data_IF_696259195658
#
_entry.id   IF_696259195658
#
_cell.length_a   1.000
_cell.length_b   1.000
_cell.length_c   1.000
_cell.angle_alpha   90.00
_cell.angle_beta   90.00
_cell.angle_gamma   90.00
#
_symmetry.space_group_name_H-M   'P 1'
#
loop_
_entity.id
_entity.type
_entity.pdbx_description
1 polymer ?
#
# COMPACT_ATOMS: atom_id res chain seq x y z
N UNK A 1 -5.39 -10.91 29.99
CA UNK A 1 -4.46 -9.50 29.34
C UNK A 1 -5.49 -8.14 29.39
N UNK A 2 -4.39 -7.16 30.20
CA UNK A 2 -5.17 -6.19 30.05
C UNK A 2 -5.82 -5.58 28.66
N UNK A 3 -7.38 -5.00 29.26
CA UNK A 3 -7.60 -3.84 27.67
C UNK A 3 -6.94 -3.05 27.80
N UNK A 4 -6.74 -2.85 25.98
CA UNK A 4 -6.17 -1.84 25.66
C UNK A 4 -7.16 -0.94 25.02
N UNK A 5 -6.47 0.38 24.52
CA UNK A 5 -7.62 1.36 23.42
C UNK A 5 -7.00 1.54 22.44
N UNK A 6 -7.24 0.56 21.34
CA UNK A 6 -6.50 0.65 20.20
C UNK A 6 -7.56 1.49 19.08
N UNK A 7 -6.79 2.77 18.96
CA UNK A 7 -7.10 3.88 17.74
C UNK A 7 -6.91 3.28 16.56
N UNK A 8 -7.90 3.59 15.54
CA UNK A 8 -8.08 3.51 14.09
C UNK A 8 -7.85 5.19 13.88
N UNK A 9 -7.03 5.57 13.01
CA UNK A 9 -7.12 6.48 12.47
C UNK A 9 -8.08 6.74 10.99
N UNK A 10 -9.01 7.63 10.84
CA UNK A 10 -9.90 6.93 9.65
C UNK A 10 -9.77 7.75 8.59
N UNK A 11 -9.42 8.16 7.52
CA UNK A 11 -9.14 8.61 6.49
C UNK A 11 -10.44 8.48 5.27
N UNK A 12 -11.42 7.74 5.47
CA UNK A 12 -12.55 7.50 4.77
C UNK A 12 -13.40 8.96 4.64
N UNK A 13 -13.43 9.39 3.95
CA UNK A 13 -14.92 10.34 3.35
C UNK A 13 -14.35 11.66 3.83
N UNK A 14 -13.34 12.43 3.21
CA UNK A 14 -12.67 12.91 3.67
C UNK A 14 -12.86 14.08 2.41
N UNK A 15 -13.28 13.22 0.88
CA UNK A 15 -13.65 14.42 0.01
C UNK A 15 -15.44 13.29 -0.84
N UNK A 16 -16.40 13.16 -0.22
CA UNK A 16 -17.60 12.58 -1.33
C UNK A 16 -17.78 12.78 -2.35
N UNK A 17 -17.52 13.54 -2.97
CA UNK A 17 -17.19 14.37 -4.31
C UNK A 17 -16.29 12.95 -5.56
N UNK A 18 -15.42 12.77 -4.74
CA UNK A 18 -13.90 11.77 -5.54
C UNK A 18 -14.63 10.37 -4.93
N UNK A 19 -14.88 9.78 -3.51
CA UNK A 19 -15.85 8.25 -3.81
C UNK A 19 -17.14 8.55 -4.31
N UNK A 20 -17.81 9.33 -5.10
CA UNK A 20 -18.85 8.98 -6.02
C UNK A 20 -18.48 8.45 -7.31
N UNK A 21 -16.89 8.99 -7.58
CA UNK A 21 -16.32 8.35 -8.97
C UNK A 21 -16.07 7.31 -8.95
N UNK A 22 -15.73 6.29 -7.94
CA UNK A 22 -15.76 4.65 -8.00
C UNK A 22 -17.41 3.75 -8.13
N UNK A 23 -16.82 4.08 -9.79
CA UNK A 23 -18.21 2.84 -10.42
C UNK A 23 -17.92 1.77 -9.69
N UNK A 24 -18.96 1.37 -9.03
CA UNK A 24 -19.40 -0.21 -8.39
C UNK A 24 -19.55 -1.01 -9.89
N UNK A 25 -18.45 -1.87 -9.77
CA UNK A 25 -18.63 -3.28 -11.38
C UNK A 25 -20.10 -3.81 -10.91
N UNK A 26 -20.75 -4.02 -12.04
CA UNK A 26 -22.26 -4.67 -12.18
C UNK A 26 -21.82 -5.95 -11.80
N UNK A 27 -22.55 -6.70 -11.06
CA UNK A 27 -22.52 -8.02 -10.80
C UNK A 27 -22.28 -8.52 -9.30
N UNK A 28 -22.13 -7.61 -8.02
CA UNK A 28 -22.07 -8.04 -6.81
C UNK A 28 -23.32 -7.86 -6.01
N UNK A 29 -24.01 -9.27 -5.78
CA UNK A 29 -25.36 -9.44 -4.65
C UNK A 29 -25.01 -8.23 -3.79
N UNK A 30 -26.30 -7.39 -3.81
CA UNK A 30 -26.57 -6.44 -2.20
C UNK A 30 -26.43 -6.56 -1.03
N UNK A 31 -25.45 -6.75 -0.44
CA UNK A 31 -24.72 -6.66 0.36
C UNK A 31 -24.08 -5.07 1.18
N UNK A 32 -24.08 -4.83 2.32
CA UNK A 32 -24.04 -3.72 2.78
C UNK A 32 -22.38 -3.39 2.14
N UNK A 33 -21.97 -2.30 1.60
CA UNK A 33 -20.98 -2.00 1.57
C UNK A 33 -19.49 -2.34 2.49
N UNK A 34 -18.25 -3.49 2.01
CA UNK A 34 -17.60 -3.63 3.21
C UNK A 34 -16.67 -2.36 3.55
N UNK A 35 -16.56 -1.91 4.69
CA UNK A 35 -15.99 -1.20 4.94
C UNK A 35 -14.73 -1.34 6.30
N UNK A 36 -13.49 -1.04 5.98
CA UNK A 36 -12.41 -1.99 6.12
C UNK A 36 -11.99 -1.20 7.80
N UNK A 37 -12.47 0.28 7.86
CA UNK A 37 -12.07 0.52 9.33
C UNK A 37 -13.48 0.16 10.30
N UNK A 38 -14.36 -0.18 9.66
CA UNK A 38 -15.38 -0.78 10.41
C UNK A 38 -14.77 -2.67 10.96
N UNK A 39 -14.34 -3.24 10.32
CA UNK A 39 -13.45 -4.51 9.73
C UNK A 39 -12.50 -4.30 11.46
N UNK A 40 -11.75 -3.58 11.07
CA UNK A 40 -10.73 -3.44 12.33
C UNK A 40 -11.64 -3.11 13.93
N UNK A 41 -12.79 -2.13 13.97
CA UNK A 41 -13.52 -2.24 15.14
C UNK A 41 -13.66 -3.41 15.29
N UNK A 42 -14.53 -4.45 14.57
CA UNK A 42 -15.02 -5.54 15.29
C UNK A 42 -13.69 -6.26 15.62
N UNK A 43 -12.62 -6.74 14.74
CA UNK A 43 -11.41 -7.15 15.39
C UNK A 43 -11.34 -6.85 16.71
N UNK A 44 -10.90 -5.57 17.05
CA UNK A 44 -10.86 -4.75 17.93
C UNK A 44 -11.36 -5.33 19.40
N UNK A 45 -12.71 -5.48 18.94
CA UNK A 45 -13.93 -5.50 20.12
C UNK A 45 -13.55 -7.25 20.53
N UNK A 46 -13.79 -7.95 19.14
CA UNK A 46 -13.63 -9.33 19.59
C UNK A 46 -12.45 -10.18 19.86
N UNK A 47 -11.68 -9.34 19.92
CA UNK A 47 -9.80 -9.46 20.45
C UNK A 47 -9.65 -8.89 22.29
N UNK A 48 -11.12 -8.52 22.76
CA UNK A 48 -11.51 -8.00 24.15
C UNK A 48 -10.77 -6.56 24.35
N UNK A 49 -10.30 -5.76 22.80
CA UNK A 49 -9.95 -4.29 23.56
C UNK A 49 -10.76 -3.54 22.90
N UNK A 50 -10.76 -1.85 23.55
CA UNK A 50 -12.21 -0.88 23.15
C UNK A 50 -11.38 -0.26 21.91
N UNK A 51 -11.80 -0.21 20.81
CA UNK A 51 -11.64 0.53 19.89
C UNK A 51 -11.75 2.27 19.78
N UNK A 52 -11.17 3.36 19.85
CA UNK A 52 -11.27 4.15 19.27
C UNK A 52 -10.78 4.95 17.92
N UNK A 53 -12.00 5.74 17.68
CA UNK A 53 -12.04 6.21 16.19
C UNK A 53 -11.69 7.45 16.15
N UNK A 54 -10.74 7.92 15.20
CA UNK A 54 -10.29 9.09 15.36
C UNK A 54 -10.64 9.34 13.46
N UNK A 55 -11.59 9.95 12.97
CA UNK A 55 -11.94 10.55 11.82
C UNK A 55 -11.04 11.84 11.33
N UNK A 56 -10.32 11.86 10.06
CA UNK A 56 -9.67 12.64 10.21
C UNK A 56 -10.21 14.35 9.78
N UNK A 57 -10.83 14.27 8.94
CA UNK A 57 -11.91 15.51 9.07
C UNK A 57 -12.20 15.75 10.04
N UNK A 58 -12.62 15.45 11.25
CA UNK A 58 -12.42 15.80 12.98
C UNK A 58 -11.26 16.08 13.10
N UNK A 59 -10.33 15.74 12.69
CA UNK A 59 -9.03 16.15 13.45
C UNK A 59 -8.56 17.45 12.90
N UNK A 60 -8.09 17.80 13.76
CA UNK A 60 -6.91 19.62 13.64
C UNK A 60 -6.00 19.30 14.64
N UNK A 61 -4.92 20.13 13.64
CA UNK A 61 -3.48 19.89 14.53
C UNK A 61 -3.34 21.85 14.53
N UNK A 62 -3.10 21.71 16.33
CA UNK A 62 -2.70 22.59 16.73
C UNK A 62 -1.07 22.79 17.16
N UNK A 63 -0.89 23.83 17.31
CA UNK A 63 1.02 24.47 17.53
C UNK A 63 1.17 25.72 17.96
N UNK A 64 1.74 25.72 18.83
CA UNK A 64 2.15 26.64 20.23
C UNK A 64 3.57 27.28 20.10
N UNK A 65 4.24 27.89 20.70
CA UNK A 65 5.49 27.66 20.78
C UNK A 65 6.44 26.79 21.19
N UNK A 66 5.86 25.87 21.77
CA UNK A 66 6.22 24.78 22.95
C UNK A 66 5.50 23.83 23.21
N UNK A 67 4.48 23.86 22.12
CA UNK A 67 3.23 22.45 22.30
C UNK A 67 2.86 22.14 21.12
N UNK A 68 2.62 21.35 20.57
CA UNK A 68 2.15 20.80 19.49
C UNK A 68 0.94 19.54 19.66
N UNK A 69 -0.34 19.96 19.28
CA UNK A 69 -1.33 18.68 20.02
C UNK A 69 -2.22 18.59 18.42
N UNK A 70 -3.09 17.06 18.40
CA UNK A 70 -4.40 17.12 17.75
C UNK A 70 -5.26 17.20 19.03
N UNK A 71 -6.52 18.01 18.24
CA UNK A 71 -7.72 18.07 18.52
C UNK A 71 -8.56 17.02 18.06
N UNK A 72 -9.64 17.45 18.44
CA UNK A 72 -10.67 16.03 18.00
C UNK A 72 -12.08 16.79 18.10
N UNK A 73 -12.75 17.19 17.13
CA UNK A 73 -14.13 18.35 17.71
C UNK A 73 -13.35 18.71 18.75
N UNK A 74 -12.93 20.06 18.52
CA UNK A 74 -12.12 21.33 18.82
C UNK A 74 -11.86 21.00 20.51
N UNK A 75 -11.38 19.22 20.88
CA UNK A 75 -11.04 18.86 22.24
C UNK A 75 -9.95 17.98 22.28
N UNK A 76 -8.73 18.43 23.19
CA UNK A 76 -7.83 17.73 23.00
C UNK A 76 -8.29 15.86 22.89
N UNK A 77 -7.44 15.40 22.32
CA UNK A 77 -6.99 14.27 21.76
C UNK A 77 -6.25 13.42 23.28
N UNK A 78 -7.11 12.30 24.06
CA UNK A 78 -6.79 11.60 25.36
C UNK A 78 -5.76 10.79 24.65
N UNK A 79 -5.27 10.33 23.64
CA UNK A 79 -4.67 9.31 23.01
C UNK A 79 -5.34 8.01 22.85
N UNK A 80 -4.45 7.00 22.97
CA UNK A 80 -4.60 5.25 22.67
C UNK A 80 -3.32 4.77 22.79
N UNK A 81 -3.08 3.35 23.25
CA UNK A 81 -2.20 2.42 23.23
C UNK A 81 -1.48 2.54 22.34
N UNK A 82 -2.29 2.27 21.48
CA UNK A 82 -1.21 2.26 19.76
C UNK A 82 -2.75 2.99 19.10
N UNK A 83 -2.26 3.14 17.58
CA UNK A 83 -3.38 3.54 16.29
C UNK A 83 -2.70 2.93 15.38
N UNK A 84 -3.61 2.36 14.42
CA UNK A 84 -3.69 2.24 13.23
C UNK A 84 -3.99 2.83 12.31
N UNK A 85 -3.74 3.69 11.21
CA UNK A 85 -3.47 4.23 10.46
C UNK A 85 -4.69 3.38 8.93
N UNK A 86 -5.60 4.10 8.53
CA UNK A 86 -6.04 3.43 7.18
C UNK A 86 -6.39 4.81 6.50
N UNK A 87 -5.47 4.52 5.55
CA UNK A 87 -5.31 6.24 4.55
C UNK A 87 -6.10 5.69 3.21
N UNK A 88 -6.66 6.77 3.17
CA UNK A 88 -7.42 7.19 1.68
C UNK A 88 -6.18 7.68 1.02
N UNK A 89 -5.58 6.99 0.11
CA UNK A 89 -4.82 7.76 -0.66
C UNK A 89 -5.01 8.77 -2.35
N UNK A 90 -6.28 9.09 -1.59
CA UNK A 90 -6.95 10.09 -3.37
C UNK A 90 -6.45 11.25 -2.97
N UNK A 91 -6.22 12.11 -1.95
CA UNK A 91 -5.54 13.21 -2.08
C UNK A 91 -4.83 13.93 -1.32
N UNK A 92 -3.96 14.69 -1.12
CA UNK A 92 -2.66 14.99 0.44
C UNK A 92 -2.27 14.43 0.92
N UNK A 93 -1.71 13.05 0.31
CA UNK A 93 -0.36 12.21 1.37
C UNK A 93 0.15 13.32 2.17
N UNK A 94 0.66 14.11 1.79
CA UNK A 94 1.51 14.88 3.18
C UNK A 94 1.00 15.50 4.07
N UNK A 95 -0.43 15.82 3.81
CA UNK A 95 -1.46 16.56 5.36
C UNK A 95 -1.55 14.60 6.26
N UNK A 96 -1.87 13.67 5.59
CA UNK A 96 -2.36 12.24 5.92
C UNK A 96 -0.97 12.00 6.95
N UNK A 97 0.23 12.10 6.40
CA UNK A 97 1.60 11.50 7.00
C UNK A 97 1.95 12.65 7.97
N UNK A 98 1.41 14.10 7.95
CA UNK A 98 1.75 15.05 8.66
C UNK A 98 0.61 14.47 10.19
N UNK A 99 -0.60 14.26 10.00
CA UNK A 99 -1.37 14.21 10.62
C UNK A 99 -0.44 13.04 11.83
N UNK A 100 -0.15 11.36 10.84
CA UNK A 100 0.09 10.69 11.51
C UNK A 100 1.58 10.84 12.24
N UNK A 101 2.83 11.41 11.96
CA UNK A 101 3.78 12.21 12.63
C UNK A 101 3.56 12.68 14.12
N UNK A 102 2.22 13.60 13.64
CA UNK A 102 1.61 13.84 15.25
C UNK A 102 1.54 13.45 15.91
N UNK A 103 0.67 12.13 15.73
CA UNK A 103 0.49 11.54 17.01
C UNK A 103 1.31 10.18 16.92
N UNK A 104 2.48 10.31 16.45
CA UNK A 104 4.10 9.38 17.34
C UNK A 104 4.89 10.63 17.89
N UNK A 105 4.81 11.64 17.31
CA UNK A 105 5.28 12.87 18.56
C UNK A 105 4.80 13.37 19.81
N UNK A 106 2.94 12.80 19.69
CA UNK A 106 2.55 13.08 20.96
C UNK A 106 2.73 11.27 21.96
N UNK A 107 3.94 10.44 21.40
CA UNK A 107 4.42 9.44 22.00
C UNK A 107 3.35 8.53 21.82
N UNK A 108 2.14 8.48 20.90
CA UNK A 108 1.51 7.27 20.66
C UNK A 108 2.07 6.67 19.68
N UNK A 109 2.32 5.05 20.24
CA UNK A 109 2.91 4.19 19.54
C UNK A 109 2.05 3.98 17.92
N UNK A 110 2.47 4.18 16.79
CA UNK A 110 1.22 4.00 15.25
C UNK A 110 2.16 2.95 14.28
N UNK A 111 1.15 1.45 13.66
CA UNK A 111 1.64 0.48 13.14
C UNK A 111 0.72 1.60 11.65
N UNK A 112 1.36 1.78 10.57
CA UNK A 112 2.14 1.69 10.13
C UNK A 112 3.01 3.21 10.71
N UNK A 113 4.24 3.44 10.92
CA UNK A 113 4.76 4.83 11.24
C UNK A 113 5.30 5.95 9.70
N UNK A 114 4.76 6.81 9.99
CA UNK A 114 4.72 8.30 8.81
C UNK A 114 5.85 7.54 7.75
N UNK A 115 6.78 7.78 8.28
CA UNK A 115 8.19 7.59 7.56
C UNK A 115 8.17 6.42 6.47
N UNK A 116 7.96 5.17 6.96
CA UNK A 116 8.01 3.73 6.14
C UNK A 116 6.54 3.81 5.07
N UNK A 117 5.45 4.85 5.60
CA UNK A 117 4.06 4.85 4.41
C UNK A 117 4.74 6.00 3.67
N UNK A 118 5.60 7.06 4.11
CA UNK A 118 6.55 7.92 2.72
C UNK A 118 7.29 7.17 2.04
N UNK A 119 7.83 6.49 2.70
CA UNK A 119 8.71 5.45 1.76
C UNK A 119 8.13 4.83 0.82
N UNK A 120 7.44 3.84 0.99
CA UNK A 120 6.19 3.32 0.35
C UNK A 120 5.54 3.63 -0.89
N UNK A 121 5.20 4.67 -0.04
CA UNK A 121 4.20 5.38 -1.08
C UNK A 121 5.19 6.20 -2.43
N UNK A 122 6.37 5.72 -2.30
CA UNK A 122 6.85 6.52 -3.71
C UNK A 122 7.61 5.28 -4.25
N UNK A 123 7.57 5.26 -5.69
CA UNK A 123 7.97 3.88 -6.06
C UNK A 123 9.52 4.07 -6.06
N UNK A 124 10.01 5.42 -6.60
CA UNK A 124 11.79 5.79 -6.45
C UNK A 124 12.29 5.30 -5.19
N UNK A 125 11.54 5.60 -4.00
CA UNK A 125 12.35 5.66 -2.93
C UNK A 125 12.45 4.22 -2.18
N UNK A 126 11.12 3.30 -2.85
CA UNK A 126 11.13 1.98 -2.30
C UNK A 126 12.16 1.14 -3.53
N UNK A 127 12.44 1.79 -4.36
CA UNK A 127 13.70 0.58 -5.33
C UNK A 127 14.65 1.03 -4.83
N UNK A 128 14.50 2.47 -4.25
CA UNK A 128 16.49 2.62 -4.28
C UNK A 128 16.81 1.75 -2.80
N UNK A 129 15.69 1.42 -1.80
CA UNK A 129 16.00 1.09 -0.61
C UNK A 129 15.85 -0.67 -0.97
N UNK A 130 15.25 -1.03 -1.38
CA UNK A 130 14.91 -2.53 -1.93
C UNK A 130 16.53 -2.83 -2.98
N UNK A 131 16.87 -1.98 -4.13
CA UNK A 131 18.12 -2.01 -4.84
C UNK A 131 19.67 -2.22 -3.65
N UNK A 132 19.55 -0.61 -2.72
CA UNK A 132 20.51 -1.05 -1.46
C UNK A 132 20.36 -2.36 -1.28
N UNK A 133 19.73 -2.65 -0.42
CA UNK A 133 19.68 -3.85 0.28
C UNK A 133 19.50 -5.30 -0.30
N UNK A 134 20.26 -5.23 -1.68
CA UNK A 134 19.80 -6.47 -2.10
C UNK A 134 18.43 -7.22 -2.59
N UNK A 135 17.75 -6.76 -2.53
CA UNK A 135 15.92 -6.98 -2.54
C UNK A 135 15.40 -7.08 -4.20
N UNK A 136 15.75 -8.28 -4.94
CA UNK A 136 15.51 -8.29 -6.27
C UNK A 136 14.06 -7.46 -6.60
N UNK A 137 14.30 -6.46 -7.84
CA UNK A 137 13.28 -5.82 -8.14
C UNK A 137 13.13 -5.80 -9.74
N UNK A 138 12.08 -5.48 -10.73
CA UNK A 138 12.56 -5.36 -11.93
C UNK A 138 13.23 -4.40 -12.54
N UNK A 139 14.09 -4.51 -13.86
CA UNK A 139 14.67 -3.25 -14.11
C UNK A 139 13.96 -2.33 -14.71
N UNK A 140 14.74 -0.98 -13.67
CA UNK A 140 13.64 0.08 -14.00
C UNK A 140 15.26 1.20 -14.04
N UNK A 141 14.77 1.79 -15.12
CA UNK A 141 15.15 3.30 -15.26
C UNK A 141 14.08 4.50 -15.01
N UNK A 142 14.55 5.86 -14.84
CA UNK A 142 13.61 7.01 -14.38
C UNK A 142 14.45 7.96 -15.53
N UNK A 143 13.22 8.35 -15.93
CA UNK A 143 13.73 9.55 -16.99
C UNK A 143 12.82 10.73 -16.70
N UNK A 144 13.38 11.54 -17.14
CA UNK A 144 13.12 13.19 -16.81
C UNK A 144 13.02 14.09 -18.38
N UNK A 145 13.70 13.73 -19.07
CA UNK A 145 13.86 13.74 -20.95
C UNK A 145 13.34 12.90 -21.87
N UNK A 146 13.20 13.12 -23.18
CA UNK A 146 12.56 12.06 -24.28
C UNK A 146 14.13 11.52 -24.76
N UNK A 147 15.22 12.53 -25.16
CA UNK A 147 16.27 11.80 -25.62
C UNK A 147 17.00 10.80 -25.05
N UNK A 148 16.58 10.34 -23.79
CA UNK A 148 16.87 9.31 -23.04
C UNK A 148 16.09 8.06 -23.02
N UNK A 149 15.19 8.42 -23.98
CA UNK A 149 14.65 7.04 -24.22
C UNK A 149 14.16 5.91 -24.55
N UNK A 150 15.05 5.81 -26.10
CA UNK A 150 15.40 4.79 -26.71
C UNK A 150 16.15 4.10 -25.75
N UNK A 151 17.67 5.19 -25.60
CA UNK A 151 18.61 3.97 -24.44
C UNK A 151 17.65 3.28 -22.89
N UNK A 152 16.63 3.68 -22.57
CA UNK A 152 16.01 3.43 -21.19
C UNK A 152 15.69 2.26 -21.62
N UNK A 153 14.96 2.19 -22.36
CA UNK A 153 14.18 0.77 -23.17
C UNK A 153 15.30 -0.31 -23.61
N UNK A 154 16.34 -0.06 -24.31
CA UNK A 154 17.35 -1.44 -24.25
C UNK A 154 17.50 -1.09 -22.87
N UNK A 155 17.98 -0.69 -21.78
CA UNK A 155 18.81 -0.74 -20.47
C UNK A 155 17.60 -1.70 -19.89
N UNK A 156 16.39 -1.82 -19.94
CA UNK A 156 15.61 -2.54 -19.59
C UNK A 156 15.42 -4.31 -20.24
N UNK A 157 15.85 -3.86 -20.55
CA UNK A 157 15.75 -5.34 -21.81
C UNK A 157 14.93 -5.12 -23.78
N UNK A 158 14.51 -4.27 -23.36
CA UNK A 158 13.48 -3.76 -25.01
C UNK A 158 12.29 -4.16 -24.72
N UNK A 159 11.39 -4.19 -25.45
CA UNK A 159 9.77 -4.33 -25.66
C UNK A 159 9.82 -5.85 -25.14
N UNK A 160 8.57 -6.02 -24.72
CA UNK A 160 7.84 -5.29 -24.38
C UNK A 160 8.33 -4.40 -22.90
N UNK A 161 7.45 -3.17 -22.58
CA UNK A 161 8.04 -2.50 -21.72
C UNK A 161 6.79 -2.37 -20.32
N UNK A 162 6.86 -1.63 -19.27
CA UNK A 162 6.20 -0.98 -19.00
C UNK A 162 6.36 0.65 -18.19
N UNK A 163 5.53 1.59 -18.07
CA UNK A 163 5.70 2.82 -18.02
C UNK A 163 4.41 2.58 -16.72
N UNK A 164 5.36 3.47 -15.68
CA UNK A 164 4.53 4.30 -14.42
C UNK A 164 5.39 5.40 -14.13
N UNK A 165 3.72 5.86 -13.60
CA UNK A 165 4.08 7.39 -12.73
C UNK A 165 5.25 6.74 -11.54
N UNK A 166 5.97 8.05 -10.84
CA UNK A 166 6.23 8.00 -9.84
C UNK A 166 5.00 7.73 -8.19
N UNK A 167 3.94 8.34 -8.62
CA UNK A 167 2.90 8.31 -7.55
C UNK A 167 1.84 7.53 -8.51
N UNK A 168 1.57 6.96 -7.91
CA UNK A 168 -0.08 6.06 -8.14
C UNK A 168 -0.21 5.14 -7.73
N UNK A 169 -2.10 4.79 -7.45
CA UNK A 169 -2.20 3.41 -7.13
C UNK A 169 -3.19 2.71 -7.99
N UNK A 170 -3.29 1.63 -7.67
CA UNK A 170 -4.41 0.38 -8.21
C UNK A 170 -4.21 0.14 -9.59
N UNK A 171 -3.03 0.58 -9.94
CA UNK A 171 -2.27 0.11 -11.53
C UNK A 171 -3.16 1.14 -12.48
N UNK A 172 -3.60 2.17 -11.69
CA UNK A 172 -4.63 3.22 -13.33
C UNK A 172 -3.26 4.08 -13.73
N UNK A 173 -2.01 4.19 -13.01
CA UNK A 173 -0.91 5.15 -13.90
C UNK A 173 0.33 3.98 -14.47
N UNK A 174 -0.31 2.82 -14.95
CA UNK A 174 0.52 1.99 -15.54
C UNK A 174 0.21 1.54 -16.98
N UNK A 175 0.93 1.09 -17.43
CA UNK A 175 0.80 1.12 -18.76
C UNK A 175 1.76 0.06 -20.01
N UNK A 176 1.39 -0.86 -20.49
CA UNK A 176 1.93 -1.66 -20.89
C UNK A 176 2.74 -0.98 -22.58
N UNK A 177 3.52 -1.48 -22.92
CA UNK A 177 3.88 -0.79 -24.28
C UNK A 177 4.94 -2.02 -25.15
N UNK A 178 4.14 -2.48 -26.10
CA UNK A 178 4.95 -3.18 -27.11
C UNK A 178 5.85 -3.00 -28.05
N UNK A 179 5.83 -1.79 -28.54
CA UNK A 179 6.60 -1.36 -29.73
C UNK A 179 6.83 0.44 -29.47
N UNK A 180 8.26 0.33 -30.29
CA UNK A 180 8.64 1.91 -30.46
C UNK A 180 7.09 2.63 -30.97
N UNK A 181 6.64 2.34 -31.88
CA UNK A 181 5.40 3.01 -32.31
C UNK A 181 4.54 3.45 -31.15
N UNK A 182 3.90 2.26 -31.01
CA UNK A 182 2.78 2.44 -29.41
C UNK A 182 3.61 3.35 -28.33
N UNK A 183 5.02 3.55 -28.56
CA UNK A 183 5.71 4.80 -27.24
C UNK A 183 5.39 5.90 -27.70
N UNK A 184 5.99 6.22 -28.68
CA UNK A 184 5.80 7.50 -29.32
C UNK A 184 4.32 7.97 -29.53
N UNK A 185 3.23 7.17 -29.76
CA UNK A 185 1.88 7.39 -29.88
C UNK A 185 1.49 7.92 -28.39
N UNK A 186 2.13 6.88 -27.34
CA UNK A 186 1.42 7.39 -26.08
C UNK A 186 1.88 8.58 -25.22
N UNK A 187 3.19 8.74 -25.33
CA UNK A 187 4.12 9.61 -24.68
C UNK A 187 3.61 11.08 -24.64
N UNK A 188 3.00 11.68 -25.50
CA UNK A 188 2.25 12.94 -24.99
C UNK A 188 1.02 13.00 -24.28
N UNK A 189 0.39 11.79 -24.63
CA UNK A 189 -0.61 11.41 -23.17
C UNK A 189 0.00 11.41 -21.67
N UNK A 190 1.10 10.80 -22.06
CA UNK A 190 1.98 10.03 -20.71
C UNK A 190 2.67 11.32 -19.53
N UNK A 191 3.25 11.98 -20.38
CA UNK A 191 3.92 13.09 -19.80
C UNK A 191 3.28 14.19 -19.65
N UNK A 192 2.09 14.45 -20.65
CA UNK A 192 1.02 15.34 -20.20
C UNK A 192 0.39 14.89 -18.60
N UNK A 193 0.31 14.15 -18.53
CA UNK A 193 -0.67 13.10 -16.93
C UNK A 193 0.71 13.06 -16.07
N UNK A 194 1.82 13.52 -15.98
CA UNK A 194 2.97 13.05 -15.17
C UNK A 194 3.04 14.66 -14.39
N UNK A 195 2.02 14.75 -13.56
CA UNK A 195 2.70 15.97 -12.84
C UNK A 195 3.94 16.43 -12.53
N UNK A 196 5.04 15.56 -12.41
CA UNK A 196 6.48 15.18 -11.71
C UNK A 196 7.32 15.67 -13.16
N UNK A 197 7.00 15.47 -14.49
CA UNK A 197 7.84 15.21 -15.57
C UNK A 197 8.78 14.15 -15.41
N UNK A 198 8.52 13.67 -14.47
CA UNK A 198 8.80 11.94 -14.45
C UNK A 198 8.25 10.80 -14.90
N UNK A 199 8.89 9.76 -15.39
CA UNK A 199 8.52 8.66 -15.87
C UNK A 199 9.51 7.45 -15.47
N UNK A 200 9.08 6.45 -15.05
CA UNK A 200 9.50 5.21 -14.76
C UNK A 200 9.48 4.34 -15.82
N UNK A 201 10.22 3.93 -16.40
CA UNK A 201 10.68 2.50 -17.54
C UNK A 201 10.86 1.38 -16.95
N UNK A 202 10.35 0.11 -17.03
CA UNK A 202 10.41 -0.82 -16.09
C UNK A 202 10.31 -1.98 -17.22
N UNK A 203 11.37 -3.20 -17.19
CA UNK A 203 11.07 -4.51 -17.77
C UNK A 203 9.63 -5.20 -17.61
N UNK A 204 9.28 -6.14 -18.73
CA UNK A 204 7.84 -6.51 -18.25
C UNK A 204 8.57 -7.64 -18.41
N UNK A 205 8.15 -8.75 -17.07
CA UNK A 205 8.24 -9.66 -16.71
C UNK A 205 7.41 -10.74 -17.16
N UNK A 206 7.84 -11.14 -18.41
CA UNK A 206 6.75 -11.89 -19.33
C UNK A 206 6.33 -13.51 -18.55
N UNK A 207 6.88 -13.53 -18.09
CA UNK A 207 7.22 -15.00 -17.44
C UNK A 207 5.55 -15.04 -16.29
N UNK A 208 5.94 -13.75 -15.79
CA UNK A 208 4.78 -13.53 -14.75
C UNK A 208 3.34 -12.93 -15.29
N UNK A 209 3.30 -13.13 -16.49
CA UNK A 209 2.12 -12.23 -17.31
C UNK A 209 0.87 -12.80 -17.11
N UNK A 210 -0.03 -11.21 -16.83
CA UNK A 210 -1.01 -11.30 -16.02
C UNK A 210 -1.76 -11.93 -15.18
N UNK A 211 -0.18 -12.21 -14.07
CA UNK A 211 -0.31 -12.70 -12.33
C UNK A 211 0.67 -12.16 -11.83
N UNK A 212 0.63 -11.68 -10.54
CA UNK A 212 1.09 -11.56 -9.41
C UNK A 212 0.68 -12.72 -8.04
N UNK A 213 1.75 -12.50 -7.23
CA UNK A 213 1.59 -12.81 -6.07
C UNK A 213 1.38 -12.05 -4.90
N UNK A 214 0.23 -11.61 -4.17
CA UNK A 214 -0.25 -10.34 -2.89
C UNK A 214 0.21 -11.43 -1.58
N UNK A 215 1.04 -11.24 -1.26
CA UNK A 215 1.77 -11.66 0.05
C UNK A 215 1.63 -10.56 1.48
N UNK A 216 0.58 -10.69 2.41
CA UNK A 216 0.32 -10.10 3.15
C UNK A 216 1.74 -9.78 5.17
N UNK A 217 2.01 -9.46 5.06
CA UNK A 217 2.83 -9.49 5.95
C UNK A 217 2.58 -8.27 6.98
N UNK A 218 2.60 -9.42 8.40
CA UNK A 218 2.31 -8.48 9.46
C UNK A 218 3.39 -9.12 10.09
N UNK A 219 4.05 -7.87 11.06
CA UNK A 219 5.18 -7.83 11.88
C UNK A 219 6.41 -8.64 10.95
N UNK A 220 6.98 -9.65 11.12
CA UNK A 220 8.12 -10.75 10.83
C UNK A 220 7.56 -12.02 9.96
N UNK A 221 6.04 -11.90 9.61
CA UNK A 221 5.83 -13.00 8.60
C UNK A 221 4.45 -12.72 7.88
N UNK A 222 4.57 -13.64 6.62
CA UNK A 222 3.12 -13.35 5.72
C UNK A 222 2.17 -14.30 6.49
N UNK A 223 0.87 -13.50 6.92
CA UNK A 223 -0.15 -13.98 7.32
C UNK A 223 -1.40 -14.78 6.55
N UNK A 224 -1.00 -13.83 5.00
CA UNK A 224 -2.17 -14.40 4.35
C UNK A 224 -1.27 -14.22 2.86
N UNK A 225 -1.96 -15.19 1.73
CA UNK A 225 -1.30 -14.96 0.39
C UNK A 225 -1.90 -15.48 -0.49
N UNK A 226 -2.19 -14.49 -1.86
CA UNK A 226 -3.31 -15.28 -2.89
C UNK A 226 -2.45 -15.02 -4.30
N UNK A 227 -2.54 -15.79 -5.15
CA UNK A 227 -2.36 -15.67 -6.50
C UNK A 227 -3.72 -14.48 -7.40
N UNK A 228 -3.26 -13.61 -7.61
CA UNK A 228 -4.07 -12.82 -8.74
C UNK A 228 -3.60 -12.97 -9.91
N UNK A 229 -4.86 -12.94 -10.93
CA UNK A 229 -4.70 -13.24 -12.00
C UNK A 229 -5.80 -12.02 -12.93
N UNK A 230 -4.84 -11.25 -13.78
CA UNK A 230 -5.49 -10.25 -14.37
C UNK A 230 -6.94 -10.48 -14.97
N UNK A 231 -8.14 -10.00 -15.44
CA UNK A 231 -9.31 -10.70 -16.47
C UNK A 231 -7.99 -10.68 -17.99
N UNK A 232 -9.19 -10.92 -19.01
CA UNK A 232 -9.13 -11.22 -20.00
C UNK A 232 -8.80 -10.30 -21.02
N UNK A 233 -7.70 -10.16 -21.88
CA UNK A 233 -7.51 -8.98 -22.26
C UNK A 233 -6.72 -7.72 -21.35
N UNK A 234 -6.40 -7.99 -20.28
CA UNK A 234 -6.00 -6.94 -19.53
C UNK A 234 -4.15 -7.88 -18.85
N UNK A 235 -3.66 -6.63 -18.15
CA UNK A 235 -2.14 -7.43 -18.03
C UNK A 235 -2.21 -7.42 -16.49
N UNK A 236 -3.10 -6.46 -15.80
CA UNK A 236 -3.09 -6.34 -14.60
C UNK A 236 -4.14 -7.17 -13.62
N UNK A 237 -3.47 -7.42 -13.07
CA UNK A 237 -4.09 -8.70 -12.15
C UNK A 237 -4.38 -7.86 -10.67
N UNK A 238 -5.13 -6.27 -10.91
CA UNK A 238 -5.54 -5.97 -9.95
C UNK A 238 -7.45 -6.31 -9.34
N UNK A 239 -7.29 -6.74 -8.35
CA UNK A 239 -8.87 -7.19 -8.43
C UNK A 239 -9.85 -5.84 -8.55
N UNK A 240 -9.36 -5.37 -7.88
CA UNK A 240 -9.91 -3.61 -8.77
C UNK A 240 -10.43 -3.65 -9.92
N UNK A 241 -9.69 -4.22 -11.03
CA UNK A 241 -9.87 -4.09 -12.04
C UNK A 241 -10.56 -5.02 -12.75
N UNK A 242 -10.97 -6.24 -11.66
CA UNK A 242 -12.31 -7.15 -12.34
C UNK A 242 -11.29 -8.55 -12.41
N UNK A 243 -9.81 -8.70 -11.89
CA UNK A 243 -9.01 -9.76 -12.02
C UNK A 243 -9.51 -10.78 -10.79
N UNK A 244 -9.36 -12.32 -11.17
CA UNK A 244 -9.87 -13.66 -10.05
C UNK A 244 -8.53 -13.42 -9.16
N UNK A 245 -8.56 -13.95 -7.86
CA UNK A 245 -7.96 -14.66 -7.34
C UNK A 245 -8.03 -15.55 -6.61
N UNK A 246 -6.38 -16.68 -6.02
CA UNK A 246 -6.76 -17.85 -5.70
C UNK A 246 -6.06 -17.93 -4.18
N UNK A 247 -6.48 -18.87 -3.24
CA UNK A 247 -5.38 -18.81 -2.07
C UNK A 247 -4.16 -19.19 -2.83
N UNK A 248 -2.93 -19.42 -1.91
CA UNK A 248 -1.37 -20.11 -2.27
C UNK A 248 -0.45 -19.62 -1.31
N UNK A 249 0.02 -20.98 -0.67
CA UNK A 249 0.91 -21.42 -0.01
C UNK A 249 2.35 -20.76 -0.96
N UNK A 250 3.09 -19.53 -0.66
CA UNK A 250 4.31 -19.22 -0.93
C UNK A 250 5.67 -20.23 -1.18
N UNK A 251 6.55 -19.91 -1.73
CA UNK A 251 7.58 -20.79 -1.35
C UNK A 251 8.30 -20.07 -0.02
N UNK A 252 9.73 -21.04 0.47
CA UNK A 252 9.95 -20.42 1.79
C UNK A 252 11.13 -18.89 1.17
N UNK A 253 11.74 -18.80 0.02
CA UNK A 253 12.30 -18.08 -0.49
C UNK A 253 11.19 -16.55 -0.75
N UNK A 254 10.18 -16.61 -1.07
CA UNK A 254 9.30 -15.76 -1.57
C UNK A 254 8.70 -15.12 0.11
N UNK A 255 8.41 -16.18 0.81
CA UNK A 255 7.75 -15.60 2.26
C UNK A 255 9.10 -14.73 3.11
N UNK A 256 10.10 -15.02 2.56
CA UNK A 256 11.31 -14.64 3.72
C UNK A 256 11.58 -13.43 2.48
N UNK A 257 12.01 -13.25 0.90
CA UNK A 257 11.73 -11.97 0.42
C UNK A 257 10.64 -10.86 0.74
N UNK A 258 9.77 -11.20 0.95
CA UNK A 258 8.89 -10.17 1.73
C UNK A 258 8.83 -9.54 2.81
N UNK A 259 9.00 -10.65 3.59
CA UNK A 259 9.28 -9.99 4.98
C UNK A 259 10.60 -9.27 4.95
N UNK A 260 11.37 -10.18 4.39
CA UNK A 260 12.69 -8.48 4.15
C UNK A 260 12.45 -7.27 3.84
N UNK A 261 11.85 -7.72 2.20
CA UNK A 261 11.67 -6.14 2.02
C UNK A 261 10.35 -5.46 2.82
N UNK A 262 9.49 -5.81 3.52
CA UNK A 262 8.77 -5.01 4.26
C UNK A 262 9.44 -4.62 5.78
N UNK A 263 10.39 -5.34 6.00
CA UNK A 263 11.24 -4.70 7.11
C UNK A 263 12.20 -3.47 6.85
N UNK A 264 12.75 -3.88 5.64
CA UNK A 264 13.99 -2.65 4.98
C UNK A 264 13.68 -1.49 4.98
N UNK A 265 12.17 -1.61 4.56
CA UNK A 265 11.02 -0.31 4.42
C UNK A 265 10.71 0.94 5.67
N UNK A 266 10.97 -0.62 6.92
CA UNK A 266 10.09 -0.18 7.81
C UNK A 266 9.32 -0.31 8.13
N UNK A 267 8.61 -1.04 7.34
CA UNK A 267 7.14 -1.35 7.72
C UNK A 267 6.88 -2.45 8.79
N UNK A 268 5.81 -2.38 9.56
CA UNK A 268 4.87 -3.55 10.07
C UNK A 268 3.61 -4.17 9.50
N UNK A 269 3.54 -3.92 8.65
CA UNK A 269 2.03 -3.93 7.59
C UNK A 269 2.91 -3.85 6.75
N UNK A 270 2.63 -4.93 5.72
CA UNK A 270 2.35 -4.61 3.95
C UNK A 270 1.73 -5.28 3.08
N UNK A 271 1.26 -5.02 2.09
CA UNK A 271 0.89 -6.21 1.04
C UNK A 271 2.02 -5.73 -0.02
N UNK A 272 2.66 -6.92 -0.35
CA UNK A 272 3.97 -7.37 -0.97
C UNK A 272 3.47 -7.99 -2.31
N UNK A 273 3.58 -7.32 -3.36
CA UNK A 273 3.29 -7.99 -4.93
C UNK A 273 4.49 -8.24 -5.25
N UNK A 274 4.86 -9.80 -5.69
CA UNK A 274 5.82 -10.19 -6.16
C UNK A 274 5.56 -10.84 -7.39
N UNK A 275 6.86 -10.63 -8.21
CA UNK A 275 6.56 -11.36 -9.72
C UNK A 275 7.25 -12.90 -9.88
N UNK A 276 7.21 -14.10 -10.42
CA UNK A 276 7.74 -14.86 -10.03
C UNK A 276 8.47 -15.04 -12.25
N UNK A 277 9.31 -14.75 -12.00
CA UNK A 277 10.76 -14.48 -12.89
C UNK A 277 11.58 -15.44 -13.50
N UNK A 278 12.48 -15.89 -14.09
CA UNK A 278 13.44 -16.72 -14.55
C UNK A 278 14.39 -16.52 -13.95
N UNK A 279 14.31 -15.95 -13.03
CA UNK A 279 15.87 -15.11 -12.31
C UNK A 279 15.44 -15.41 -10.91
N UNK A 280 14.31 -15.93 -10.54
CA UNK A 280 13.59 -15.96 -9.22
C UNK A 280 12.67 -15.09 -8.89
N UNK A 281 12.17 -14.85 -7.66
CA UNK A 281 11.08 -13.84 -7.21
C UNK A 281 11.56 -12.72 -7.10
N UNK A 282 10.73 -11.62 -7.50
CA UNK A 282 10.93 -10.38 -8.37
C UNK A 282 10.03 -9.50 -7.22
N UNK A 283 10.45 -8.40 -6.08
CA UNK A 283 9.31 -7.52 -5.61
C UNK A 283 8.78 -6.13 -6.73
N UNK A 284 7.36 -6.59 -6.82
CA UNK A 284 6.92 -5.57 -7.86
C UNK A 284 6.74 -4.26 -6.89
N UNK A 285 5.80 -4.11 -5.88
CA UNK A 285 4.94 -3.20 -5.14
C UNK A 285 5.16 -3.52 -3.34
N UNK A 286 5.38 -2.67 -3.28
CA UNK A 286 5.07 -2.62 -1.16
C UNK A 286 4.10 -1.44 -1.24
N UNK A 287 2.76 -1.97 -0.35
CA UNK A 287 1.54 -1.60 -0.14
C UNK A 287 1.68 -1.15 1.34
N UNK A 288 1.88 -0.09 1.89
CA UNK A 288 2.04 0.07 3.04
C UNK A 288 0.38 0.61 4.17
N UNK A 289 -0.83 0.25 3.19
CA UNK A 289 -2.20 -0.16 3.59
C UNK A 289 -3.27 -0.93 3.02
N UNK A 290 -2.47 -2.53 2.53
CA UNK A 290 -3.40 -3.35 1.99
C UNK A 290 -4.74 -3.22 1.99
N UNK A 291 -5.31 -3.50 0.84
CA UNK A 291 -6.78 -3.96 1.21
C UNK A 291 -6.73 -5.50 2.03
N UNK A 292 -7.73 -5.29 2.76
CA UNK A 292 -8.20 -6.61 3.90
C UNK A 292 -9.10 -6.97 2.83
N UNK A 293 -10.34 -6.66 2.29
CA UNK A 293 -11.56 -7.66 1.75
C UNK A 293 -11.21 -8.68 1.10
N UNK A 294 -10.14 -8.53 0.14
CA UNK A 294 -10.22 -8.92 -0.86
C UNK A 294 -9.17 -10.61 -0.62
N UNK A 295 -7.69 -10.12 0.65
CA UNK A 295 -7.33 -11.28 0.88
C UNK A 295 -8.53 -12.04 1.60
N UNK A 296 -8.98 -11.55 2.22
CA UNK A 296 -9.32 -12.06 3.78
C UNK A 296 -10.66 -13.06 2.87
N UNK A 297 -11.62 -12.74 1.68
CA UNK A 297 -12.00 -13.42 0.93
C UNK A 297 -11.83 -14.84 0.58
N UNK A 298 -10.65 -14.46 -0.22
CA UNK A 298 -9.99 -15.26 -0.92
C UNK A 298 -9.53 -16.67 0.09
N UNK A 299 -8.41 -15.97 1.15
CA UNK A 299 -7.75 -17.24 2.12
C UNK A 299 -8.76 -17.87 3.07
N UNK A 300 -9.80 -17.12 3.57
CA UNK A 300 -10.26 -17.54 4.96
C UNK A 300 -9.67 -16.68 6.10
N UNK A 301 -8.98 -15.98 6.19
CA UNK A 301 -8.04 -15.38 7.19
C UNK A 301 -8.36 -13.82 7.19
N UNK A 302 -8.80 -13.39 8.41
CA UNK A 302 -8.98 -12.88 9.40
C UNK A 302 -7.61 -11.96 9.20
N UNK A 303 -7.12 -10.79 8.42
CA UNK A 303 -6.36 -10.74 8.35
C UNK A 303 -6.31 -9.02 9.41
N UNK A 304 -7.49 -8.55 9.38
CA UNK A 304 -7.58 -7.19 10.42
C UNK A 304 -7.48 -7.92 11.89
N UNK A 305 -7.91 -9.22 12.07
CA UNK A 305 -7.77 -9.67 13.42
C UNK A 305 -6.14 -9.66 13.90
N UNK A 306 -5.63 -10.56 12.67
CA UNK A 306 -3.76 -10.23 12.90
C UNK A 306 -2.98 -9.12 12.28
N UNK A 307 -3.89 -7.99 12.16
CA UNK A 307 -2.97 -6.44 12.27
C UNK A 307 -3.67 -5.92 13.98
N UNK A 308 -4.28 -6.19 14.15
CA UNK A 308 -4.73 -6.12 15.51
C UNK A 308 -4.61 -7.05 16.66
N UNK A 309 -4.04 -7.76 16.59
CA UNK A 309 -2.71 -8.97 17.61
C UNK A 309 -1.73 -8.11 17.81
N UNK A 310 -0.85 -8.20 16.40
CA UNK A 310 0.23 -7.26 16.27
C UNK A 310 0.37 -6.22 16.67
N UNK A 311 -0.80 -5.35 16.65
CA UNK A 311 -1.24 -3.59 17.33
C UNK A 311 -1.39 -3.80 18.66
N UNK A 312 -1.45 -5.16 19.56
CA UNK A 312 -1.63 -5.11 20.74
C UNK A 312 -0.09 -5.29 20.95
N UNK A 313 0.39 -6.24 20.42
CA UNK A 313 1.62 -7.03 21.02
C UNK A 313 2.78 -5.77 20.85
N UNK A 314 2.70 -4.48 20.22
CA UNK A 314 3.22 -3.20 19.97
C UNK A 314 2.99 -2.56 21.35
N UNK A 315 1.84 -2.36 21.33
CA UNK A 315 1.34 -1.41 22.61
C UNK A 315 1.83 -2.56 23.65
N UNK A 316 1.70 -3.57 24.45
CA UNK A 316 2.58 -4.13 25.42
C UNK A 316 3.98 -3.99 25.82
N UNK A 317 4.26 -4.17 24.58
CA UNK A 317 5.65 -3.84 24.28
C UNK A 317 6.50 -2.04 25.40
N UNK A 318 5.91 -1.11 24.57
CA UNK A 318 5.85 0.05 25.04
C UNK A 318 5.08 0.47 26.42
N UNK A 319 4.69 0.07 26.62
CA UNK A 319 3.92 0.45 28.32
C UNK A 319 4.74 -0.24 28.87
N UNK A 320 6.14 -1.44 28.89
CA UNK A 320 6.93 -1.60 29.61
C UNK A 320 8.48 -0.91 29.82
N UNK A 321 8.21 0.43 28.63
CA UNK A 321 9.61 1.07 28.88
C UNK A 321 9.11 2.57 29.27
#
# INVERSE_FOLDING_TARGET
>A
MQELRIGVLDFTNVNPAISAGVQRLPGGRAGKPYNPNRRLQDAIKALGHKPVVYKVEKCQMFFDNRKAAILYNNKKVKGCDVLVPRLDFCQGIDLEISIIKQFQLMSIPVINKYLPIARAKNKLRTLQILTKMRIPVPKTIVIRRFEYLDDAVKKVGGYPIIIKSPFGTEGREVVIIESRRSLYSALDIIWRQSQSGIILIQEYVSEATGSDYRAFVVGDHVVAAMKRTAAVGDFRSNLSLGGDAVPVKLTAEEESLAVRATRVLGLDICGVDILRGNGGPVIMEMNANPGLEGISRVTGIDVAAEMIRYAALVAYKNSKK
#
